data_IF_708425599395
#
_entry.id   IF_708425599395
#
_cell.length_a   1.000
_cell.length_b   1.000
_cell.length_c   1.000
_cell.angle_alpha   90.00
_cell.angle_beta   90.00
_cell.angle_gamma   90.00
#
_symmetry.space_group_name_H-M   'P 1'
#
loop_
_entity.id
_entity.type
_entity.pdbx_description
1 polymer ?
#
# COMPACT_ATOMS: atom_id res chain seq x y z
N UNK A 1 -22.89 -3.25 -17.77
CA UNK A 1 -21.87 -4.59 -18.15
C UNK A 1 -22.31 -5.71 -18.11
N UNK A 2 -22.52 -6.71 -16.82
CA UNK A 2 -23.45 -7.72 -17.10
C UNK A 2 -24.04 -8.42 -18.35
N UNK A 3 -25.00 -7.40 -19.26
CA UNK A 3 -25.07 -7.22 -20.62
C UNK A 3 -24.57 -7.46 -21.54
N UNK A 4 -23.39 -6.87 -21.13
CA UNK A 4 -22.34 -6.59 -22.36
C UNK A 4 -21.30 -8.19 -22.12
N UNK A 5 -21.01 -8.24 -21.54
CA UNK A 5 -20.31 -9.58 -21.04
C UNK A 5 -21.40 -10.72 -21.70
N UNK A 6 -22.30 -10.44 -21.11
CA UNK A 6 -23.14 -11.98 -22.20
C UNK A 6 -23.43 -11.34 -23.18
N UNK A 7 -23.70 -10.43 -23.70
CA UNK A 7 -24.06 -9.87 -25.54
C UNK A 7 -22.61 -10.38 -26.16
N UNK A 8 -21.67 -10.41 -25.44
CA UNK A 8 -19.83 -10.86 -26.07
C UNK A 8 -19.56 -12.16 -25.96
N UNK A 9 -20.33 -12.82 -24.94
CA UNK A 9 -19.85 -14.47 -24.83
C UNK A 9 -21.07 -15.30 -26.39
N UNK A 10 -21.99 -14.60 -26.25
CA UNK A 10 -23.21 -15.30 -27.17
C UNK A 10 -23.02 -14.44 -28.52
N UNK A 11 -21.93 -13.58 -28.96
CA UNK A 11 -21.50 -13.27 -30.42
C UNK A 11 -19.92 -12.52 -30.53
N UNK A 12 -19.25 -12.82 -29.62
CA UNK A 12 -17.88 -12.87 -29.89
C UNK A 12 -17.12 -13.73 -30.26
N UNK A 13 -16.73 -12.72 -31.48
CA UNK A 13 -15.12 -14.49 -31.82
C UNK A 13 -13.75 -13.57 -31.52
N UNK A 14 -13.12 -14.07 -30.30
CA UNK A 14 -11.90 -13.52 -30.18
C UNK A 14 -10.42 -14.41 -31.20
N UNK A 15 -10.96 -15.52 -32.00
CA UNK A 15 -10.17 -16.04 -33.13
C UNK A 15 -10.03 -14.94 -34.08
N UNK A 16 -11.44 -14.46 -34.47
CA UNK A 16 -11.55 -13.59 -35.72
C UNK A 16 -11.65 -12.39 -35.03
N UNK A 17 -11.78 -11.63 -34.12
CA UNK A 17 -11.55 -10.34 -33.88
C UNK A 17 -10.45 -9.84 -33.15
N UNK A 18 -9.81 -10.39 -32.05
CA UNK A 18 -9.17 -10.61 -31.49
C UNK A 18 -7.63 -10.71 -31.20
N UNK A 19 -7.29 -10.56 -32.55
CA UNK A 19 -5.55 -10.63 -33.26
C UNK A 19 -5.85 -9.02 -33.86
N UNK A 20 -4.68 -8.68 -33.95
CA UNK A 20 -4.38 -7.77 -34.68
C UNK A 20 -3.74 -8.67 -36.01
N UNK A 21 -4.21 -8.07 -37.25
CA UNK A 21 -4.25 -8.89 -38.31
C UNK A 21 -3.87 -7.55 -39.78
N UNK A 22 -2.21 -7.26 -39.27
CA UNK A 22 -2.03 -6.29 -40.60
C UNK A 22 -1.30 -7.36 -41.91
N UNK A 23 -0.75 -9.05 -41.35
CA UNK A 23 -0.50 -10.11 -42.82
C UNK A 23 -1.39 -10.86 -42.24
N UNK A 24 -2.71 -11.80 -43.48
CA UNK A 24 -3.36 -12.78 -43.08
C UNK A 24 -2.97 -13.76 -42.87
N UNK A 25 -1.79 -13.85 -43.15
CA UNK A 25 -1.18 -15.55 -41.93
C UNK A 25 -0.62 -15.73 -41.28
N UNK A 26 -0.46 -14.51 -40.15
CA UNK A 26 0.20 -14.77 -38.79
C UNK A 26 -0.39 -13.84 -37.94
N UNK A 27 -1.64 -14.73 -37.46
CA UNK A 27 -2.23 -13.38 -35.98
C UNK A 27 -1.20 -12.85 -35.23
N UNK A 28 -1.53 -11.67 -34.50
CA UNK A 28 -0.43 -11.06 -33.53
C UNK A 28 -1.26 -10.96 -32.37
N UNK A 29 -0.61 -11.25 -31.26
CA UNK A 29 -1.73 -11.08 -30.34
C UNK A 29 -1.16 -10.16 -28.97
N UNK A 30 0.30 -10.50 -29.21
CA UNK A 30 0.82 -9.41 -28.21
C UNK A 30 2.09 -8.37 -29.30
N UNK A 31 1.94 -7.36 -29.32
CA UNK A 31 3.28 -6.97 -29.90
C UNK A 31 3.88 -5.85 -28.71
N UNK A 32 5.29 -5.19 -28.93
CA UNK A 32 6.00 -4.62 -28.40
C UNK A 32 7.25 -4.93 -28.01
N UNK A 33 7.78 -4.08 -26.87
CA UNK A 33 9.36 -4.16 -26.00
C UNK A 33 9.05 -4.27 -24.72
N UNK A 34 10.12 -4.78 -23.76
CA UNK A 34 9.62 -4.30 -22.17
C UNK A 34 9.19 -2.92 -21.90
N UNK A 35 9.65 -2.07 -23.03
CA UNK A 35 9.12 -0.96 -22.17
C UNK A 35 7.79 -0.14 -23.14
N UNK A 36 7.40 -0.64 -24.09
CA UNK A 36 5.83 -0.46 -24.75
C UNK A 36 4.56 -1.45 -24.29
N UNK A 37 5.13 -2.77 -23.69
CA UNK A 37 4.15 -3.89 -23.72
C UNK A 37 4.07 -4.05 -22.58
N UNK A 38 5.38 -3.93 -21.07
CA UNK A 38 4.77 -3.93 -20.06
C UNK A 38 4.90 -2.47 -19.00
N UNK A 39 5.81 -2.08 -19.06
CA UNK A 39 6.54 -1.04 -18.43
C UNK A 39 5.00 0.41 -18.71
N UNK A 40 4.82 0.41 -20.08
CA UNK A 40 3.90 1.34 -20.33
C UNK A 40 2.00 0.74 -19.62
N UNK A 41 2.06 -0.56 -19.86
CA UNK A 41 0.58 -0.80 -19.53
C UNK A 41 0.49 -1.13 -17.61
N UNK A 42 1.66 -0.86 -17.42
CA UNK A 42 1.23 -1.06 -15.14
C UNK A 42 0.54 -0.35 -15.12
N UNK A 43 0.84 1.65 -15.42
CA UNK A 43 -1.02 1.83 -14.85
C UNK A 43 -2.34 1.79 -15.64
N UNK A 44 -2.51 1.65 -16.38
CA UNK A 44 -3.79 1.25 -16.39
C UNK A 44 -4.59 -0.16 -16.25
N UNK A 45 -3.53 -1.09 -15.91
CA UNK A 45 -4.36 -2.19 -15.24
C UNK A 45 -4.59 -2.20 -13.62
N UNK A 46 -3.88 -1.22 -12.97
CA UNK A 46 -3.98 -0.93 -11.51
C UNK A 46 -5.03 0.03 -11.52
N UNK A 47 -5.75 0.54 -12.55
CA UNK A 47 -6.42 2.42 -12.63
C UNK A 47 -7.75 1.06 -12.08
N UNK A 48 -8.46 0.18 -12.67
CA UNK A 48 -9.39 -0.45 -12.31
C UNK A 48 -9.64 -1.37 -11.22
N UNK A 49 -8.82 -0.89 -10.01
CA UNK A 49 -8.89 -1.32 -8.55
C UNK A 49 -8.55 -0.39 -7.74
N UNK A 50 -8.14 0.45 -8.20
CA UNK A 50 -8.09 2.43 -7.34
C UNK A 50 -9.36 2.10 -6.94
N UNK A 51 -9.20 3.09 -5.13
CA UNK A 51 -10.15 3.82 -4.76
C UNK A 51 -11.15 2.35 -3.77
N UNK A 52 -10.99 1.24 -4.19
CA UNK A 52 -11.25 -0.16 -3.00
C UNK A 52 -10.27 0.32 -1.33
N UNK A 53 -9.35 1.12 -1.43
CA UNK A 53 -8.50 1.17 -0.18
C UNK A 53 -9.61 2.42 0.90
N UNK A 54 -9.97 3.12 -0.48
CA UNK A 54 -10.74 4.27 0.60
C UNK A 54 -12.08 3.98 1.19
N UNK A 55 -12.46 2.66 1.36
CA UNK A 55 -13.57 2.36 2.43
C UNK A 55 -12.66 2.20 3.61
N UNK A 56 -11.75 2.85 3.67
CA UNK A 56 -11.05 1.99 5.23
C UNK A 56 -11.28 4.09 6.06
N UNK A 57 -11.85 5.06 5.04
CA UNK A 57 -11.74 6.56 5.51
C UNK A 57 -13.43 6.61 6.27
N UNK A 58 -14.03 5.15 5.78
CA UNK A 58 -15.22 5.38 7.01
C UNK A 58 -15.85 4.46 7.59
N UNK A 59 -14.57 3.79 7.99
CA UNK A 59 -14.50 3.13 9.55
C UNK A 59 -14.26 3.59 10.56
N UNK A 60 -15.04 4.49 10.75
CA UNK A 60 -15.22 4.95 11.99
C UNK A 60 -17.19 5.62 12.26
N UNK A 61 -17.82 5.37 10.95
CA UNK A 61 -19.19 5.10 10.47
C UNK A 61 -19.49 3.55 10.22
N UNK A 62 -19.38 2.73 9.93
CA UNK A 62 -19.07 1.66 9.27
C UNK A 62 -19.66 0.42 10.80
N UNK A 63 -20.73 -0.36 10.58
CA UNK A 63 -20.74 -1.13 11.52
C UNK A 63 -19.95 -2.54 11.83
N UNK A 64 -19.75 -2.31 12.70
CA UNK A 64 -18.63 -3.18 13.40
C UNK A 64 -17.21 -3.58 12.01
N UNK A 65 -16.57 -2.70 11.72
CA UNK A 65 -15.51 -2.14 10.91
C UNK A 65 -14.67 -3.36 10.60
N UNK A 66 -14.41 -3.70 11.82
CA UNK A 66 -13.05 -5.04 11.82
C UNK A 66 -13.66 -6.20 11.09
N UNK A 67 -14.83 -6.28 10.78
CA UNK A 67 -15.48 -7.93 10.13
C UNK A 67 -15.97 -6.86 8.61
N UNK A 68 -16.92 -6.09 8.86
CA UNK A 68 -17.20 -5.45 7.36
C UNK A 68 -16.27 -5.06 6.48
N UNK A 69 -14.99 -4.40 6.96
CA UNK A 69 -14.06 -3.66 6.02
C UNK A 69 -13.64 -4.49 5.21
N UNK A 70 -12.68 -5.79 5.69
CA UNK A 70 -11.79 -6.83 5.16
C UNK A 70 -12.88 -7.53 4.18
N UNK A 71 -13.90 -8.03 4.48
CA UNK A 71 -14.87 -8.37 3.52
C UNK A 71 -15.38 -8.38 2.44
N UNK A 72 -15.74 -6.93 2.76
CA UNK A 72 -15.84 -5.75 1.76
C UNK A 72 -15.11 -5.15 1.18
N UNK A 73 -13.94 -5.07 1.49
CA UNK A 73 -12.53 -5.57 0.50
C UNK A 73 -12.12 -6.18 -0.52
N UNK A 74 -12.45 -7.51 0.27
CA UNK A 74 -12.29 -8.58 -0.64
C UNK A 74 -13.47 -8.49 -1.73
N UNK A 75 -14.94 -8.37 -1.37
CA UNK A 75 -15.85 -8.90 -2.32
C UNK A 75 -15.50 -7.67 -3.65
N UNK A 76 -15.25 -6.52 -2.97
CA UNK A 76 -14.79 -5.26 -3.58
C UNK A 76 -13.51 -6.12 -5.05
N UNK A 77 -12.80 -6.45 -4.34
CA UNK A 77 -11.12 -7.09 -5.59
C UNK A 77 -11.83 -8.00 -6.10
N UNK A 78 -12.23 -9.09 -5.89
CA UNK A 78 -12.87 -10.03 -6.37
C UNK A 78 -13.77 -9.49 -7.59
N UNK A 79 -14.96 -8.75 -7.16
CA UNK A 79 -15.89 -8.23 -8.19
C UNK A 79 -14.98 -7.48 -9.47
N UNK A 80 -14.54 -6.73 -9.14
CA UNK A 80 -13.46 -5.55 -10.17
C UNK A 80 -12.21 -6.66 -10.71
N UNK A 81 -11.94 -8.05 -10.15
CA UNK A 81 -11.03 -8.56 -10.88
C UNK A 81 -11.82 -9.40 -12.12
N UNK A 82 -13.14 -10.53 -11.40
CA UNK A 82 -14.14 -10.86 -12.46
C UNK A 82 -14.29 -10.00 -13.86
N UNK A 83 -14.60 -8.60 -13.27
CA UNK A 83 -15.06 -7.95 -14.07
C UNK A 83 -14.22 -7.37 -15.10
N UNK A 84 -12.94 -6.76 -14.81
CA UNK A 84 -11.63 -6.74 -15.71
C UNK A 84 -11.29 -7.63 -16.86
N UNK A 85 -11.32 -9.02 -15.64
CA UNK A 85 -10.83 -9.98 -16.96
C UNK A 85 -11.50 -10.50 -18.11
N UNK A 86 -13.02 -10.30 -17.82
CA UNK A 86 -14.23 -10.57 -18.60
C UNK A 86 -14.05 -9.40 -19.91
N UNK A 87 -14.09 -8.21 -19.35
CA UNK A 87 -13.31 -7.32 -20.30
C UNK A 87 -12.18 -7.81 -21.38
N UNK A 88 -11.26 -7.86 -20.57
CA UNK A 88 -10.25 -8.15 -21.46
C UNK A 88 -10.44 -9.29 -22.63
N UNK A 89 -11.37 -10.14 -22.41
CA UNK A 89 -11.89 -10.95 -23.16
C UNK A 89 -13.03 -10.77 -24.39
N UNK A 90 -13.51 -9.97 -23.58
CA UNK A 90 -15.44 -9.35 -24.16
C UNK A 90 -14.99 -8.11 -25.30
N UNK A 91 -14.44 -7.09 -24.73
CA UNK A 91 -13.57 -6.07 -25.82
C UNK A 91 -13.45 -6.05 -27.28
N UNK A 92 -12.22 -7.33 -27.04
CA UNK A 92 -11.74 -7.32 -28.15
C UNK A 92 -12.09 -8.90 -29.58
N UNK A 93 -13.17 -9.60 -28.60
CA UNK A 93 -14.01 -10.02 -29.19
C UNK A 93 -14.86 -9.76 -30.12
N UNK A 94 -15.55 -8.45 -30.10
CA UNK A 94 -16.54 -7.80 -30.51
C UNK A 94 -16.27 -7.23 -31.93
N UNK A 95 -17.15 -7.11 -33.18
CA UNK A 95 -16.64 -6.39 -33.91
C UNK A 95 -16.68 -5.08 -33.76
N UNK A 96 -16.03 -4.09 -34.56
CA UNK A 96 -15.18 -4.31 -35.38
C UNK A 96 -13.85 -4.92 -35.19
N UNK A 97 -13.58 -5.12 -33.81
CA UNK A 97 -12.14 -5.83 -33.03
C UNK A 97 -11.29 -4.92 -32.79
N UNK A 98 -10.29 -5.58 -32.34
CA UNK A 98 -9.33 -5.19 -31.30
C UNK A 98 -8.39 -3.79 -31.99
N UNK A 99 -8.15 -3.74 -33.31
CA UNK A 99 -7.69 -2.68 -33.80
C UNK A 99 -8.10 -1.72 -34.09
N UNK A 100 -10.24 -1.80 -33.88
CA UNK A 100 -10.84 -0.12 -34.11
C UNK A 100 -11.16 0.17 -32.20
N UNK A 101 -11.04 -0.73 -31.36
CA UNK A 101 -11.30 -0.91 -30.22
C UNK A 101 -10.34 0.17 -29.79
N UNK A 102 -9.22 -0.05 -29.82
CA UNK A 102 -8.16 1.33 -28.80
C UNK A 102 -8.21 2.00 -29.19
N UNK A 103 -8.85 2.96 -30.74
CA UNK A 103 -9.14 4.26 -30.75
C UNK A 103 -10.78 4.55 -30.58
N UNK A 104 -11.61 3.40 -29.52
CA UNK A 104 -13.23 4.08 -29.58
C UNK A 104 -13.17 4.74 -28.21
N UNK A 105 -13.01 5.85 -28.17
CA UNK A 105 -14.17 6.58 -27.17
C UNK A 105 -14.71 6.02 -26.06
N UNK A 106 -15.69 4.98 -26.25
CA UNK A 106 -16.68 4.04 -25.09
C UNK A 106 -16.18 2.89 -26.15
N UNK A 107 -15.38 1.62 -26.23
CA UNK A 107 -15.09 1.01 -26.34
C UNK A 107 -16.35 -0.35 -26.30
N UNK A 108 -17.27 -0.31 -25.44
CA UNK A 108 -18.61 -1.09 -24.52
C UNK A 108 -19.30 -0.61 -25.68
N UNK A 109 -19.79 0.77 -26.37
CA UNK A 109 -20.90 0.51 -27.38
C UNK A 109 -21.00 -0.09 -28.75
N UNK A 110 -19.72 -0.35 -28.71
CA UNK A 110 -19.59 -1.77 -30.12
C UNK A 110 -20.54 -2.79 -29.25
N UNK A 111 -20.62 -3.16 -28.08
CA UNK A 111 -21.31 -4.56 -27.42
C UNK A 111 -22.93 -4.25 -27.52
N UNK A 112 -23.29 -2.98 -26.92
CA UNK A 112 -24.28 -2.27 -27.15
C UNK A 112 -24.96 -2.71 -28.97
N UNK A 113 -24.13 -1.99 -29.53
CA UNK A 113 -24.81 -1.85 -30.63
C UNK A 113 -24.79 -3.56 -31.27
N UNK A 114 -23.89 -4.95 -31.01
CA UNK A 114 -24.87 -5.87 -31.49
C UNK A 114 -26.54 -6.36 -30.87
N UNK A 115 -26.67 -5.55 -29.61
CA UNK A 115 -27.53 -6.10 -29.34
C UNK A 115 -28.99 -5.10 -29.53
N UNK A 116 -28.68 -4.31 -30.37
CA UNK A 116 -29.49 -3.35 -31.78
C UNK A 116 -29.54 -1.84 -30.94
N UNK A 117 -28.89 -1.97 -30.07
CA UNK A 117 -28.88 -0.08 -29.08
C UNK A 117 -28.04 0.65 -30.33
N UNK A 118 -28.57 1.68 -30.27
CA UNK A 118 -28.19 2.80 -31.08
C UNK A 118 -26.90 3.42 -30.73
N UNK A 119 -25.79 4.00 -31.38
CA UNK A 119 -24.95 4.83 -30.24
C UNK A 119 -25.16 5.90 -29.68
N UNK A 120 -25.55 6.43 -30.28
CA UNK A 120 -26.58 7.48 -28.81
C UNK A 120 -27.13 6.96 -27.59
N UNK A 121 -27.83 5.76 -27.88
CA UNK A 121 -28.42 5.45 -26.60
C UNK A 121 -27.47 4.77 -25.64
N UNK A 122 -26.29 3.94 -26.65
CA UNK A 122 -25.18 3.47 -25.77
C UNK A 122 -24.57 4.33 -24.94
N UNK A 123 -24.11 5.27 -24.81
CA UNK A 123 -23.54 6.88 -24.74
C UNK A 123 -24.36 7.08 -23.31
N UNK A 124 -25.49 6.97 -23.29
CA UNK A 124 -26.56 7.59 -22.50
C UNK A 124 -26.60 6.79 -21.38
N UNK A 125 -26.17 5.30 -21.50
CA UNK A 125 -26.54 4.00 -20.71
C UNK A 125 -25.28 4.21 -19.76
N UNK A 126 -23.82 4.67 -20.19
CA UNK A 126 -22.78 4.95 -19.82
C UNK A 126 -22.59 5.88 -18.55
N UNK A 127 -24.03 6.84 -18.86
CA UNK A 127 -23.67 8.15 -18.02
C UNK A 127 -24.37 7.78 -16.55
N UNK A 128 -25.25 6.62 -16.21
CA UNK A 128 -25.62 6.50 -14.79
C UNK A 128 -24.46 5.45 -13.77
N UNK A 129 -24.15 5.00 -15.27
CA UNK A 129 -22.79 3.88 -14.44
C UNK A 129 -21.23 4.95 -14.04
N UNK A 130 -21.04 5.88 -14.28
CA UNK A 130 -20.24 7.14 -14.10
C UNK A 130 -20.99 7.53 -12.81
N UNK A 131 -21.97 8.17 -12.45
CA UNK A 131 -22.49 9.16 -12.04
C UNK A 131 -22.46 7.70 -10.51
N UNK A 132 -22.73 6.74 -10.91
CA UNK A 132 -23.17 5.25 -9.53
C UNK A 132 -21.16 5.16 -9.04
N UNK A 133 -20.16 5.27 -10.05
CA UNK A 133 -19.09 5.84 -9.48
C UNK A 133 -19.05 6.89 -8.20
N UNK A 134 -19.49 7.75 -9.21
CA UNK A 134 -19.39 9.11 -8.37
C UNK A 134 -19.37 8.93 -7.45
N UNK A 135 -20.62 9.01 -6.92
CA UNK A 135 -21.42 8.48 -6.04
C UNK A 135 -20.99 7.68 -4.76
N UNK A 136 -20.41 7.16 -5.01
CA UNK A 136 -19.31 5.71 -4.42
C UNK A 136 -18.31 5.98 -3.37
N UNK A 137 -17.99 7.66 -4.09
CA UNK A 137 -16.58 8.45 -3.36
C UNK A 137 -17.05 9.44 -2.04
N UNK A 138 -18.63 9.77 -2.60
CA UNK A 138 -18.46 10.90 -1.56
C UNK A 138 -18.75 10.93 -0.63
N UNK A 139 -19.07 9.91 0.22
CA UNK A 139 -18.96 9.73 1.85
C UNK A 139 -17.38 9.75 2.05
N UNK A 140 -15.99 8.43 1.22
CA UNK A 140 -15.15 9.00 1.46
C UNK A 140 -14.19 9.73 1.58
N UNK A 141 -14.59 10.63 0.90
CA UNK A 141 -13.64 12.30 0.66
C UNK A 141 -14.13 12.99 1.39
N UNK A 142 -15.35 13.29 1.66
CA UNK A 142 -15.84 13.90 2.78
C UNK A 142 -15.74 14.05 4.07
N UNK A 143 -15.58 12.57 4.24
CA UNK A 143 -15.13 11.90 5.83
C UNK A 143 -14.09 12.37 5.72
N UNK A 144 -12.59 12.02 4.79
CA UNK A 144 -11.34 12.38 4.59
C UNK A 144 -11.21 14.16 5.09
N UNK A 145 -12.02 14.99 4.36
CA UNK A 145 -11.96 16.49 4.35
C UNK A 145 -12.60 16.76 5.70
N UNK A 146 -13.31 16.04 6.40
CA UNK A 146 -13.62 16.46 8.16
C UNK A 146 -12.77 15.99 8.50
N UNK A 147 -12.15 15.03 8.43
CA UNK A 147 -10.80 14.98 9.29
C UNK A 147 -9.62 15.73 9.15
N UNK A 148 -9.06 15.88 7.85
CA UNK A 148 -8.22 17.12 7.83
C UNK A 148 -8.31 18.20 8.55
N UNK A 149 -10.04 19.10 8.07
CA UNK A 149 -10.39 19.97 8.88
C UNK A 149 -9.94 19.95 10.44
N UNK A 150 -10.60 18.77 11.08
CA UNK A 150 -10.67 18.70 12.59
C UNK A 150 -9.11 18.88 13.56
N UNK A 151 -8.14 18.34 12.27
CA UNK A 151 -6.70 18.35 12.73
C UNK A 151 -6.18 19.70 12.55
N UNK A 152 -7.14 20.63 12.45
CA UNK A 152 -6.54 21.86 11.38
C UNK A 152 -5.88 22.18 10.48
N UNK A 153 -5.44 21.23 9.58
CA UNK A 153 -4.72 20.89 8.48
C UNK A 153 -5.72 22.05 6.76
N UNK A 154 -6.59 21.84 7.31
CA UNK A 154 -7.79 22.81 6.73
C UNK A 154 -7.75 24.27 6.98
N UNK A 155 -7.64 25.77 6.23
CA UNK A 155 -8.10 26.82 6.56
C UNK A 155 -8.89 27.24 7.23
N UNK A 156 -9.15 27.98 8.24
CA UNK A 156 -10.18 28.22 9.09
C UNK A 156 -11.50 28.75 8.54
N UNK A 157 -11.23 29.48 7.77
CA UNK A 157 -12.01 30.59 6.43
C UNK A 157 -13.13 29.45 5.87
N UNK A 158 -12.69 28.30 5.80
CA UNK A 158 -14.19 26.60 5.21
C UNK A 158 -14.75 26.52 6.21
N UNK A 159 -14.78 26.80 7.44
CA UNK A 159 -16.02 26.34 8.20
C UNK A 159 -16.36 24.93 8.57
N UNK A 160 -15.25 23.99 8.02
CA UNK A 160 -15.61 22.68 8.04
C UNK A 160 -15.32 21.97 8.89
N UNK A 161 -14.31 22.85 10.56
CA UNK A 161 -14.41 21.86 11.45
C UNK A 161 -15.68 21.57 12.16
N UNK A 162 -15.07 20.13 13.11
CA UNK A 162 -16.53 19.35 13.57
C UNK A 162 -18.36 19.87 13.30
N UNK A 163 -18.30 19.60 11.84
CA UNK A 163 -19.61 19.89 10.96
C UNK A 163 -20.15 18.65 11.57
N UNK A 164 -21.59 18.73 11.67
CA UNK A 164 -22.52 17.64 12.40
C UNK A 164 -23.19 16.44 10.99
N UNK A 165 -22.34 17.37 9.96
CA UNK A 165 -22.94 16.93 8.96
C UNK A 165 -21.35 16.67 7.45
N UNK A 166 -21.74 15.43 6.88
CA UNK A 166 -20.70 15.45 5.39
C UNK A 166 -20.67 16.41 4.35
N UNK A 167 -22.04 17.66 4.86
CA UNK A 167 -22.62 17.94 3.26
C UNK A 167 -21.13 19.25 2.87
N UNK A 168 -20.92 19.80 3.98
CA UNK A 168 -20.08 20.94 3.28
C UNK A 168 -18.88 20.49 3.40
N UNK A 169 -17.65 19.33 3.95
CA UNK A 169 -16.76 19.03 3.26
C UNK A 169 -16.90 18.70 2.04
N UNK A 170 -17.70 17.72 1.61
CA UNK A 170 -17.99 17.06 0.33
C UNK A 170 -18.14 18.04 -0.66
N UNK A 171 -19.09 19.11 -0.17
CA UNK A 171 -19.12 20.39 -1.49
C UNK A 171 -17.45 21.10 -1.61
N UNK A 172 -17.26 20.81 -0.48
CA UNK A 172 -15.70 21.96 -0.48
C UNK A 172 -14.88 21.13 -1.41
N UNK A 173 -14.42 19.42 -0.99
CA UNK A 173 -13.86 18.81 -1.91
C UNK A 173 -13.65 18.80 -3.12
N UNK A 174 -15.67 19.08 -3.42
CA UNK A 174 -15.94 18.92 -4.80
C UNK A 174 -15.71 20.21 -5.76
N UNK A 175 -15.48 20.94 -5.39
CA UNK A 175 -14.86 21.97 -5.47
C UNK A 175 -13.37 22.56 -5.85
N UNK A 176 -12.57 21.99 -5.42
CA UNK A 176 -11.77 21.55 -5.25
C UNK A 176 -10.91 20.83 -6.44
N UNK A 177 -11.84 19.38 -6.46
CA UNK A 177 -11.90 18.23 -7.44
C UNK A 177 -12.19 19.17 -8.31
N UNK A 178 -13.31 20.16 -8.71
CA UNK A 178 -13.80 20.55 -9.95
C UNK A 178 -13.18 21.46 -10.49
N UNK A 179 -12.24 22.76 -9.67
CA UNK A 179 -11.17 23.33 -10.27
C UNK A 179 -9.97 22.42 -10.51
N UNK A 180 -9.66 21.47 -10.04
CA UNK A 180 -8.73 20.72 -10.80
C UNK A 180 -9.30 19.92 -12.49
N UNK A 181 -9.98 19.48 -12.04
CA UNK A 181 -10.55 19.32 -13.58
C UNK A 181 -10.78 20.42 -14.92
N UNK A 182 -11.21 21.61 -14.35
CA UNK A 182 -11.23 22.54 -14.76
C UNK A 182 -9.76 23.55 -15.34
N UNK A 183 -8.55 23.25 -14.51
CA UNK A 183 -7.24 23.25 -14.44
C UNK A 183 -6.79 22.25 -16.29
N UNK A 184 -7.29 21.05 -15.85
CA UNK A 184 -6.90 19.86 -16.60
C UNK A 184 -7.96 20.14 -17.85
N UNK A 185 -9.10 21.08 -17.96
CA UNK A 185 -9.43 21.11 -19.06
C UNK A 185 -8.80 22.36 -20.35
N UNK A 186 -8.31 23.42 -19.45
CA UNK A 186 -7.79 24.37 -20.21
C UNK A 186 -5.63 24.16 -20.52
N UNK A 187 -5.48 22.77 -20.38
CA UNK A 187 -4.17 22.15 -20.24
C UNK A 187 -4.47 20.94 -21.54
N UNK A 188 -4.44 20.90 -22.50
CA UNK A 188 -4.34 19.23 -22.95
C UNK A 188 -3.30 18.47 -23.01
N UNK A 189 -2.08 18.93 -22.42
CA UNK A 189 -0.68 18.42 -21.78
C UNK A 189 -1.01 17.48 -20.06
N UNK A 190 -1.52 18.45 -19.39
CA UNK A 190 -2.48 17.98 -18.23
C UNK A 190 -3.15 17.27 -17.85
N UNK A 191 -4.20 17.18 -18.81
CA UNK A 191 -4.99 16.40 -19.03
C UNK A 191 -4.82 14.79 -19.70
N UNK A 192 -3.82 14.67 -20.37
CA UNK A 192 -3.63 13.70 -20.58
C UNK A 192 -2.30 12.87 -19.64
N UNK A 193 -1.52 13.87 -19.00
CA UNK A 193 -1.04 13.32 -17.82
C UNK A 193 -1.25 13.10 -16.53
N UNK A 194 -3.29 13.65 -16.24
CA UNK A 194 -3.56 13.75 -15.19
C UNK A 194 -3.98 11.88 -14.60
N UNK A 195 -4.19 11.13 -14.94
CA UNK A 195 -4.28 9.96 -14.66
C UNK A 195 -2.56 9.18 -13.87
N UNK A 196 -1.61 9.77 -14.56
CA UNK A 196 -0.64 8.88 -14.28
C UNK A 196 0.22 10.17 -13.23
N UNK A 197 -0.37 10.76 -13.06
CA UNK A 197 -0.24 12.18 -11.74
C UNK A 197 -0.82 11.53 -10.31
N UNK A 198 -2.00 11.19 -10.82
CA UNK A 198 -2.97 10.83 -9.64
C UNK A 198 -2.24 9.17 -9.01
N UNK A 199 -2.33 7.90 -10.06
CA UNK A 199 -1.27 6.88 -9.90
C UNK A 199 -0.26 6.89 -9.09
N UNK A 200 0.47 7.92 -9.55
CA UNK A 200 2.01 8.31 -8.64
C UNK A 200 1.74 8.70 -7.84
N UNK A 201 1.06 9.97 -7.26
CA UNK A 201 0.99 10.33 -6.28
C UNK A 201 -0.03 9.08 -5.45
N UNK A 202 -0.80 8.34 -5.40
CA UNK A 202 -1.35 6.83 -5.13
C UNK A 202 -0.20 5.89 -4.27
N UNK A 203 0.45 5.96 -5.09
CA UNK A 203 2.08 4.98 -4.78
C UNK A 203 2.62 5.84 -3.74
N UNK A 204 2.79 6.70 -3.55
CA UNK A 204 3.67 7.30 -2.40
C UNK A 204 2.68 6.99 -1.15
N UNK A 205 1.30 7.07 -1.30
CA UNK A 205 0.61 7.33 -0.11
C UNK A 205 0.79 5.77 0.24
N UNK A 206 0.31 4.44 -0.64
CA UNK A 206 0.32 3.32 -0.36
C UNK A 206 1.53 2.90 0.05
N UNK A 207 2.90 3.35 -0.87
CA UNK A 207 3.76 3.28 0.26
C UNK A 207 3.98 3.17 1.63
N UNK A 208 3.43 4.74 2.38
CA UNK A 208 3.52 4.90 3.57
C UNK A 208 2.57 4.41 4.41
N UNK A 209 1.57 3.58 3.56
CA UNK A 209 0.45 2.67 4.64
C UNK A 209 1.13 1.39 4.80
N UNK A 210 1.68 0.65 3.85
CA UNK A 210 2.55 -0.81 4.02
C UNK A 210 4.15 -0.59 4.87
N UNK A 211 4.79 1.06 4.56
CA UNK A 211 5.68 0.96 5.96
C UNK A 211 5.68 1.51 7.43
N UNK A 212 3.81 1.91 7.22
CA UNK A 212 2.96 1.97 8.72
C UNK A 212 2.47 0.46 9.38
N UNK A 213 2.04 -0.27 8.08
CA UNK A 213 1.67 -1.93 8.45
C UNK A 213 3.02 -2.52 9.30
N UNK A 214 4.51 -2.41 8.55
CA UNK A 214 4.94 -3.10 8.67
C UNK A 214 6.37 -2.56 9.85
N UNK A 215 5.91 -1.63 10.37
CA UNK A 215 6.28 -0.99 11.51
C UNK A 215 5.38 -1.35 13.10
N UNK A 216 4.11 -1.40 12.90
CA UNK A 216 3.10 -2.24 13.49
C UNK A 216 3.20 -3.32 13.80
N UNK A 217 3.72 -3.87 13.01
CA UNK A 217 3.95 -5.62 13.28
C UNK A 217 5.36 -5.78 13.72
N UNK A 218 6.36 -5.09 13.28
CA UNK A 218 7.65 -5.69 13.83
C UNK A 218 8.08 -4.79 15.01
N UNK A 219 8.16 -3.48 15.03
CA UNK A 219 8.68 -2.76 16.06
C UNK A 219 7.93 -2.21 17.64
N UNK A 220 6.35 -2.28 17.09
CA UNK A 220 5.41 -1.65 17.71
C UNK A 220 4.77 -3.40 18.44
N UNK A 221 5.32 -4.41 17.62
CA UNK A 221 4.58 -5.86 17.59
C UNK A 221 2.71 -5.78 18.54
N UNK A 222 1.96 -4.85 17.60
CA UNK A 222 0.60 -4.78 17.83
C UNK A 222 -0.01 -5.69 17.65
N UNK A 223 -0.41 -7.15 18.15
CA UNK A 223 -1.15 -8.12 17.88
C UNK A 223 -2.54 -7.22 17.56
N UNK A 224 -2.96 -8.01 16.28
CA UNK A 224 -4.39 -7.84 15.87
C UNK A 224 -5.06 -8.65 16.43
N UNK A 225 -6.62 -8.72 17.56
CA UNK A 225 -7.10 -9.33 18.01
C UNK A 225 -7.83 -10.01 17.11
N UNK A 226 -8.48 -9.31 16.52
CA UNK A 226 -9.99 -9.65 15.61
C UNK A 226 -9.56 -9.62 14.24
N UNK A 227 -8.64 -8.86 13.50
CA UNK A 227 -8.20 -9.42 11.98
C UNK A 227 -7.33 -9.84 11.67
N UNK A 228 -6.60 -11.01 11.03
CA UNK A 228 -4.84 -10.67 11.22
C UNK A 228 -5.10 -10.85 8.90
N UNK A 229 -3.94 -10.15 8.53
CA UNK A 229 -4.10 -10.49 6.94
C UNK A 229 -3.23 -11.88 6.82
N UNK A 230 -4.14 -12.72 6.12
CA UNK A 230 -3.39 -14.06 5.64
C UNK A 230 -1.92 -13.53 5.12
N UNK A 231 -1.67 -12.71 4.37
CA UNK A 231 -0.70 -12.55 3.85
C UNK A 231 0.45 -11.98 4.27
N UNK A 232 0.60 -11.73 5.67
CA UNK A 232 1.19 -10.62 6.35
C UNK A 232 2.48 -9.98 5.94
N UNK A 233 3.84 -9.95 6.89
CA UNK A 233 4.99 -9.10 5.86
C UNK A 233 5.51 -9.37 4.21
N UNK A 234 5.43 -10.91 4.03
CA UNK A 234 5.67 -10.96 2.98
C UNK A 234 4.69 -10.58 1.65
N UNK A 235 3.13 -10.43 2.26
CA UNK A 235 2.20 -9.36 1.30
C UNK A 235 2.76 -8.28 1.22
N UNK A 236 3.24 -7.14 2.22
CA UNK A 236 3.71 -5.85 2.46
C UNK A 236 4.74 -5.73 1.38
N UNK A 237 5.68 -6.91 1.10
CA UNK A 237 6.69 -6.42 0.86
C UNK A 237 6.77 -6.68 -0.71
N UNK A 238 5.85 -7.70 -1.02
CA UNK A 238 5.59 -7.45 -2.45
C UNK A 238 4.51 -6.59 -2.72
N UNK A 239 3.63 -6.21 -2.26
CA UNK A 239 2.61 -4.84 -2.36
C UNK A 239 3.83 -3.68 -2.57
N UNK A 240 5.03 -4.02 -1.92
CA UNK A 240 5.75 -2.54 -2.10
C UNK A 240 6.08 -2.64 -3.18
N UNK A 241 6.79 -3.52 -3.70
CA UNK A 241 7.73 -4.37 -4.75
C UNK A 241 6.83 -3.63 -6.24
N UNK A 242 5.53 -3.88 -6.15
CA UNK A 242 4.57 -4.04 -7.53
C UNK A 242 4.14 -2.50 -7.24
N UNK A 243 4.44 -1.55 -6.60
CA UNK A 243 4.27 0.03 -5.90
C UNK A 243 5.49 0.52 -6.72
N UNK A 244 6.57 0.02 -6.52
CA UNK A 244 7.78 0.52 -7.03
C UNK A 244 7.74 0.91 -8.32
N UNK A 245 7.55 -0.70 -8.86
CA UNK A 245 7.23 -0.83 -10.17
C UNK A 245 6.58 0.24 -11.06
N UNK A 246 5.24 0.36 -10.75
CA UNK A 246 4.40 1.54 -11.16
C UNK A 246 4.85 2.71 -10.84
N UNK A 247 5.89 3.23 -9.84
CA UNK A 247 6.56 4.52 -10.36
C UNK A 247 7.34 4.62 -11.08
N UNK A 248 8.03 3.58 -11.40
CA UNK A 248 9.33 3.60 -12.16
C UNK A 248 9.04 4.01 -13.23
N UNK A 249 7.43 2.51 -14.01
CA UNK A 249 6.83 3.01 -14.91
C UNK A 249 6.67 4.21 -15.33
N UNK A 250 6.05 5.02 -14.47
CA UNK A 250 5.48 6.46 -14.72
C UNK A 250 6.75 7.50 -14.33
N UNK A 251 7.56 7.41 -13.78
CA UNK A 251 8.56 8.31 -13.08
C UNK A 251 9.89 8.32 -14.00
N UNK A 252 9.45 6.75 -14.82
CA UNK A 252 10.80 6.60 -15.80
C UNK A 252 10.85 6.84 -17.58
N UNK A 253 9.73 7.77 -17.80
CA UNK A 253 9.10 8.48 -18.90
C UNK A 253 8.18 7.02 -19.64
N UNK A 254 8.07 6.31 -19.25
CA UNK A 254 7.58 5.14 -20.11
C UNK A 254 6.11 4.99 -20.49
N UNK A 255 5.16 6.38 -19.71
CA UNK A 255 3.79 6.52 -20.58
C UNK A 255 3.60 7.74 -21.39
N UNK A 256 4.59 7.96 -21.97
CA UNK A 256 4.39 9.41 -23.05
C UNK A 256 4.07 10.53 -23.14
N UNK A 257 4.10 10.27 -21.41
CA UNK A 257 3.65 12.12 -21.14
C UNK A 257 4.58 13.01 -21.16
N UNK A 258 6.06 12.67 -21.83
CA UNK A 258 7.13 14.37 -21.82
C UNK A 258 7.39 14.01 -20.26
N UNK A 259 7.18 13.64 -18.83
CA UNK A 259 6.93 13.58 -17.78
C UNK A 259 6.30 14.89 -17.25
N UNK A 260 5.43 14.95 -17.56
CA UNK A 260 4.55 16.19 -17.43
C UNK A 260 3.56 15.53 -15.70
N UNK A 261 3.87 14.64 -15.46
CA UNK A 261 3.14 13.72 -14.90
C UNK A 261 3.52 13.84 -13.16
N UNK A 262 4.76 13.49 -13.65
CA UNK A 262 6.27 13.78 -12.47
C UNK A 262 6.52 15.12 -12.34
N UNK A 263 6.36 16.14 -12.55
CA UNK A 263 6.37 17.25 -13.02
C UNK A 263 5.10 18.06 -12.15
N UNK A 264 4.26 17.24 -12.42
CA UNK A 264 3.02 18.47 -11.48
C UNK A 264 2.91 17.70 -10.57
N UNK A 265 3.01 16.16 -10.23
CA UNK A 265 3.48 15.62 -9.29
C UNK A 265 4.49 16.68 -7.68
N UNK A 266 5.57 16.65 -8.42
CA UNK A 266 6.92 17.40 -7.65
C UNK A 266 6.08 18.72 -7.32
N UNK A 267 5.41 19.58 -8.44
CA UNK A 267 5.10 20.80 -8.19
C UNK A 267 3.75 20.98 -7.10
N UNK A 268 3.19 19.87 -7.10
CA UNK A 268 1.66 19.46 -6.05
C UNK A 268 2.20 19.28 -4.81
N UNK A 269 3.19 18.47 -4.52
CA UNK A 269 3.76 18.42 -3.63
C UNK A 269 4.99 19.34 -2.72
N UNK A 270 5.56 20.19 -3.44
CA UNK A 270 5.98 21.67 -3.13
C UNK A 270 4.73 22.81 -2.88
N UNK A 271 3.95 22.76 -3.15
CA UNK A 271 2.95 23.48 -2.72
C UNK A 271 2.48 22.97 -1.33
N UNK A 272 2.35 21.59 -1.46
CA UNK A 272 1.73 20.78 -0.45
C UNK A 272 2.72 21.00 1.28
N UNK A 273 4.04 21.25 0.70
CA UNK A 273 5.16 21.43 1.61
C UNK A 273 4.83 22.92 1.87
N UNK A 274 5.39 23.63 1.18
CA UNK A 274 5.27 25.01 1.45
C UNK A 274 4.09 25.37 2.46
N UNK A 275 2.41 25.15 1.89
CA UNK A 275 0.99 24.92 2.33
C UNK A 275 1.64 24.49 4.27
N UNK A 276 1.87 23.19 4.29
CA UNK A 276 2.79 22.59 5.36
C UNK A 276 3.49 23.13 6.78
N UNK A 277 4.51 23.61 5.86
CA UNK A 277 5.42 24.87 6.62
C UNK A 277 4.64 25.46 7.43
N UNK A 278 3.92 26.68 6.29
CA UNK A 278 3.81 28.07 7.04
C UNK A 278 2.09 28.26 7.58
N UNK A 279 1.23 26.80 7.35
CA UNK A 279 0.41 27.04 7.81
C UNK A 279 0.49 26.05 8.99
N UNK A 280 0.40 24.80 8.48
CA UNK A 280 0.03 23.61 9.21
C UNK A 280 0.63 23.34 10.16
N UNK A 281 2.11 23.24 10.44
CA UNK A 281 2.96 22.99 11.27
C UNK A 281 2.40 24.18 12.22
N UNK A 282 1.95 25.00 12.33
CA UNK A 282 1.74 26.45 13.31
C UNK A 282 -0.07 26.05 13.84
N UNK A 283 -0.42 25.69 13.34
CA UNK A 283 -2.24 25.25 13.53
C UNK A 283 -2.43 23.53 13.69
N UNK A 284 -1.45 22.65 13.04
CA UNK A 284 -1.89 21.13 13.65
C UNK A 284 -2.21 21.47 15.28
N UNK A 285 -3.27 20.91 15.12
CA UNK A 285 -3.39 19.63 16.48
C UNK A 285 -3.78 18.39 16.18
N UNK A 286 -3.65 17.38 17.29
CA UNK A 286 -3.87 16.03 17.02
C UNK A 286 -5.41 16.14 18.04
N UNK A 287 -6.27 15.53 16.72
CA UNK A 287 -7.79 15.23 17.46
C UNK A 287 -7.59 14.07 18.45
N UNK A 288 -8.33 14.11 19.30
CA UNK A 288 -8.79 13.38 20.22
C UNK A 288 -8.25 11.25 20.33
N UNK A 289 -8.20 10.86 19.19
CA UNK A 289 -8.18 9.56 19.04
C UNK A 289 -6.74 9.67 18.49
N UNK A 290 -6.15 10.43 17.66
CA UNK A 290 -4.78 10.44 16.87
C UNK A 290 -3.93 10.53 18.31
N UNK A 291 -4.26 11.48 19.08
CA UNK A 291 -3.77 11.93 20.34
C UNK A 291 -3.81 10.11 20.94
N UNK A 292 -4.57 9.86 21.42
CA UNK A 292 -4.71 8.23 22.60
C UNK A 292 -3.70 7.44 21.67
N UNK A 293 -3.26 7.45 20.30
CA UNK A 293 -2.97 6.27 19.22
C UNK A 293 -1.37 6.65 19.61
N UNK A 294 -1.48 8.04 19.45
CA UNK A 294 0.54 8.50 19.40
C UNK A 294 0.82 8.11 20.90
N UNK A 295 -0.12 8.64 22.14
CA UNK A 295 0.14 8.21 23.27
C UNK A 295 0.92 6.48 23.59
N UNK A 296 -0.24 5.82 22.93
CA UNK A 296 -0.13 4.64 23.18
C UNK A 296 1.18 3.85 22.75
N UNK A 297 1.57 4.19 21.59
CA UNK A 297 2.31 4.24 20.42
C UNK A 297 3.72 4.34 21.12
N UNK A 298 3.94 5.56 21.74
CA UNK A 298 5.15 6.48 22.74
C UNK A 298 5.21 5.17 24.23
N UNK A 299 4.29 5.04 24.48
CA UNK A 299 4.29 3.94 25.94
C UNK A 299 4.75 2.67 25.47
N UNK A 300 4.75 2.31 24.28
CA UNK A 300 4.75 0.35 23.86
C UNK A 300 6.48 0.99 23.62
N UNK A 301 6.78 1.84 22.96
CA UNK A 301 8.37 2.15 22.34
C UNK A 301 8.84 2.09 23.48
N UNK A 302 8.59 3.49 24.19
CA UNK A 302 9.36 3.32 25.87
C UNK A 302 9.05 1.91 26.53
N UNK A 303 8.28 1.36 27.03
CA UNK A 303 7.99 -0.06 27.43
C UNK A 303 9.26 -0.98 26.72
N UNK A 304 9.56 -1.16 25.08
CA UNK A 304 10.55 -1.95 24.27
C UNK A 304 11.58 -1.31 24.64
N UNK A 305 11.78 -0.18 24.64
CA UNK A 305 13.66 0.11 25.29
C UNK A 305 13.73 -0.03 26.84
N UNK A 306 12.97 0.19 27.87
CA UNK A 306 13.17 -0.18 28.88
C UNK A 306 13.56 -1.49 29.09
N UNK A 307 12.71 -2.61 28.22
CA UNK A 307 12.83 -3.97 28.22
C UNK A 307 14.38 -4.66 27.67
N UNK A 308 14.81 -3.52 26.36
CA UNK A 308 16.02 -4.09 25.74
C UNK A 308 17.13 -3.45 26.85
N UNK A 309 17.40 -2.03 27.28
CA UNK A 309 18.25 -1.61 28.38
C UNK A 309 18.23 -2.52 29.51
N UNK A 310 16.87 -3.04 29.94
CA UNK A 310 16.77 -4.39 31.41
C UNK A 310 17.84 -5.69 30.83
N UNK A 311 17.37 -5.80 29.68
CA UNK A 311 18.06 -7.32 29.15
C UNK A 311 19.77 -7.20 28.79
N UNK A 312 20.03 -6.02 27.91
CA UNK A 312 21.56 -5.92 28.10
C UNK A 312 22.09 -5.63 29.49
N UNK A 313 21.44 -4.54 30.49
CA UNK A 313 22.11 -5.18 31.82
C UNK A 313 22.48 -6.76 32.27
N UNK A 314 21.41 -7.03 32.09
CA UNK A 314 21.34 -8.59 32.56
C UNK A 314 22.44 -9.52 31.71
N UNK A 315 22.85 -9.34 30.54
CA UNK A 315 23.85 -9.71 29.68
C UNK A 315 24.88 -9.50 29.84
N UNK A 316 25.16 -8.11 30.37
CA UNK A 316 26.45 -7.38 30.91
C UNK A 316 26.66 -8.22 32.20
N UNK A 317 25.98 -8.38 33.42
CA UNK A 317 26.14 -8.87 34.26
C UNK A 317 26.58 -10.34 34.25
N UNK A 318 26.09 -11.22 33.64
CA UNK A 318 25.62 -12.64 33.15
C UNK A 318 27.34 -13.25 33.16
N UNK A 319 27.90 -11.86 31.96
CA UNK A 319 29.34 -11.87 31.29
C UNK A 319 30.41 -11.49 31.85
N UNK A 320 30.15 -10.79 32.75
CA UNK A 320 30.75 -10.71 34.34
C UNK A 320 30.92 -11.66 35.02
N UNK A 321 30.14 -12.62 35.43
CA UNK A 321 29.71 -13.81 36.43
C UNK A 321 31.06 -14.54 35.50
N UNK A 322 30.49 -14.84 34.18
CA UNK A 322 31.28 -16.11 33.14
C UNK A 322 33.18 -15.51 33.64
N UNK A 323 33.18 -14.66 33.21
CA UNK A 323 34.49 -14.16 33.29
C UNK A 323 35.43 -14.00 34.53
N UNK A 324 34.57 -13.72 35.60
CA UNK A 324 35.06 -13.82 36.99
C UNK A 324 35.97 -15.37 37.30
N UNK A 325 33.92 -15.97 36.74
CA UNK A 325 33.91 -17.61 37.56
C UNK A 325 35.64 -18.30 36.39
N UNK A 326 35.34 -18.09 34.91
CA UNK A 326 37.02 -18.25 34.18
C UNK A 326 38.12 -17.94 34.65
N UNK A 327 38.41 -16.83 35.57
CA UNK A 327 39.46 -16.21 35.93
C UNK A 327 39.93 -16.68 37.23
N UNK A 328 38.85 -17.24 37.60
CA UNK A 328 39.31 -18.26 39.19
C UNK A 328 39.39 -19.48 38.71
N UNK A 329 39.14 -20.46 37.72
CA UNK A 329 39.72 -21.80 36.88
C UNK A 329 40.94 -21.33 36.75
N UNK A 330 41.26 -20.11 36.26
CA UNK A 330 42.74 -20.17 35.47
C UNK A 330 43.53 -19.91 36.56
N UNK A 331 43.27 -19.12 37.32
CA UNK A 331 43.97 -19.11 39.19
C UNK A 331 44.64 -20.22 39.70
N UNK A 332 43.29 -21.25 39.74
CA UNK A 332 43.32 -22.49 40.26
C UNK A 332 44.44 -23.35 39.64
N UNK A 333 43.83 -23.32 38.29
CA UNK A 333 45.11 -24.41 37.09
C UNK A 333 46.31 -24.31 37.65
N UNK A 334 46.85 -22.45 37.88
CA UNK A 334 47.93 -22.16 38.24
C UNK A 334 48.93 -22.39 39.04
N UNK A 335 47.84 -22.07 40.36
CA UNK A 335 48.31 -22.81 41.74
C UNK A 335 48.56 -24.40 41.36
N UNK A 336 47.99 -25.06 41.25
CA UNK A 336 48.00 -26.68 40.80
C UNK A 336 49.71 -26.95 40.00
N UNK A 337 49.95 -26.26 39.03
CA UNK A 337 51.41 -26.07 38.70
C UNK A 337 52.80 -25.88 39.32
N UNK A 338 52.23 -25.02 40.74
CA UNK A 338 53.86 -24.60 41.41
C UNK A 338 52.95 -25.61 42.50
N UNK A 339 52.44 -26.61 42.71
CA UNK A 339 52.65 -27.80 43.37
C UNK A 339 53.22 -29.29 42.82
N UNK A 340 54.75 -29.03 42.58
CA UNK A 340 55.43 -30.18 42.97
C UNK A 340 55.59 -30.88 43.65
N UNK A 341 55.90 -32.50 44.08
CA UNK A 341 55.94 -32.82 45.04
C UNK A 341 57.43 -32.73 45.99
N UNK A 342 57.31 -32.43 47.17
CA UNK A 342 58.87 -32.55 47.65
C UNK A 342 59.11 -34.25 47.69
N UNK A 343 60.05 -34.35 47.18
CA UNK A 343 60.43 -35.59 47.42
C UNK A 343 61.42 -35.87 48.99
N UNK A 344 60.92 -37.00 49.66
CA UNK A 344 61.21 -36.76 51.19
C UNK A 344 61.84 -38.00 51.17
N UNK A 345 63.33 -38.09 51.57
CA UNK A 345 64.28 -39.15 51.04
C UNK A 345 64.33 -39.78 52.54
N UNK A 346 63.58 -40.87 53.02
CA UNK A 346 63.63 -42.07 54.02
C UNK A 346 64.99 -42.83 54.20
N UNK A 347 65.61 -41.99 55.19
CA UNK A 347 67.08 -43.25 56.16
C UNK A 347 66.15 -44.09 56.66
N UNK A 348 66.65 -45.21 56.67
CA UNK A 348 66.37 -46.40 57.28
C UNK A 348 67.39 -46.56 58.77
N UNK A 349 66.87 -46.58 59.73
CA UNK A 349 67.19 -47.10 60.68
C UNK A 349 65.97 -48.28 61.29
N UNK A 350 66.61 -49.98 61.33
CA UNK A 350 65.99 -50.73 61.87
C UNK A 350 66.34 -50.90 63.85
N UNK A 351 65.63 -50.74 64.53
CA UNK A 351 65.62 -51.65 65.65
C UNK A 351 64.15 -52.38 66.27
N UNK A 352 63.59 -53.45 65.90
CA UNK A 352 63.98 -54.68 66.88
C UNK A 352 62.78 -54.40 67.68
N UNK A 353 61.70 -55.89 68.42
CA UNK A 353 61.17 -56.51 69.49
C UNK A 353 59.93 -55.95 69.83
N UNK A 354 59.27 -57.12 70.04
CA UNK A 354 58.42 -57.41 71.38
C UNK A 354 57.35 -57.07 71.60
N UNK A 355 56.23 -57.03 71.99
CA UNK A 355 55.73 -58.63 72.32
C UNK A 355 54.38 -58.10 73.51
N UNK A 356 53.49 -59.19 73.46
CA UNK A 356 52.22 -59.23 74.06
C UNK A 356 50.77 -57.95 73.78
N UNK A 357 49.75 -58.39 74.03
CA UNK A 357 49.04 -59.97 74.37
C UNK A 357 47.42 -59.66 73.81
#
# INVERSE_FOLDING_TARGET
MLLVVVAGCMRGDLAQNGAYRDDPSAPVWASGTLTTAYFAWLPYTTWGYAGVESLTLIAGVTKDPKRTLPRGMLFAVVTLFCSNISMVFVVPSLPPGIASAVNATFPLNNGLGMLGISDVVGQWLILPAQMGMAAGFFLQYAHLTQSLANSNMLPACLGLKNQPTTLKPMVAASALGYLLCTAAHLSPAFQQAEQNLFILAATFCYSAQLIGFVMLRTTYRCDSKEFTSPFGIPGAIFAGSVYLLLALSIAGGFQGDDGVAAASLAVFLLLLLLYYHTVCKATQTLTKDEYAAVFRFSVMKYNAARRNKSRSSRRSSVAKTIAWAVSLVAASNEATKHQAPRTITVKTQRSVAKSQR
#
